data_IF_298760880915
#
_entry.id   IF_298760880915
#
_cell.length_a   1.000
_cell.length_b   1.000
_cell.length_c   1.000
_cell.angle_alpha   90.00
_cell.angle_beta   90.00
_cell.angle_gamma   90.00
#
_symmetry.space_group_name_H-M   'P 1'
#
loop_
_entity.id
_entity.type
_entity.pdbx_description
1 polymer ?
#
# COMPACT_ATOMS: atom_id res chain seq x y z
N UNK A 1 21.33 15.10 23.19
CA UNK A 1 19.67 14.65 22.04
C UNK A 1 20.27 14.85 20.62
N UNK A 2 20.50 13.97 20.30
CA UNK A 2 20.83 13.88 18.92
C UNK A 2 19.37 13.71 18.21
N UNK A 3 18.76 14.92 16.79
CA UNK A 3 18.35 14.90 16.28
C UNK A 3 18.65 13.98 14.43
N UNK A 4 17.48 13.50 14.40
CA UNK A 4 17.43 12.74 12.80
C UNK A 4 17.14 13.38 11.88
N UNK A 5 17.45 13.23 10.55
CA UNK A 5 17.27 13.78 9.91
C UNK A 5 16.20 12.52 9.07
N UNK A 6 15.72 12.80 7.64
CA UNK A 6 14.78 11.79 7.29
C UNK A 6 15.87 10.61 6.31
N UNK A 7 17.18 11.11 6.21
CA UNK A 7 18.30 10.25 5.41
C UNK A 7 18.69 9.12 6.74
N UNK A 8 18.89 9.95 8.05
CA UNK A 8 19.40 8.91 9.19
C UNK A 8 18.63 7.99 9.52
N UNK A 9 17.05 8.17 8.83
CA UNK A 9 15.95 7.01 9.02
C UNK A 9 15.72 5.93 7.92
N UNK A 10 15.90 6.36 6.93
CA UNK A 10 15.42 5.75 5.80
C UNK A 10 16.50 6.56 4.56
N UNK A 11 17.42 5.37 4.52
CA UNK A 11 18.41 5.84 3.48
C UNK A 11 18.93 4.26 2.25
N UNK A 12 19.53 4.60 1.17
CA UNK A 12 19.78 3.80 0.05
C UNK A 12 18.40 3.82 -1.04
N UNK A 13 18.48 2.05 -1.32
CA UNK A 13 17.13 1.80 -1.96
C UNK A 13 16.23 1.37 -0.87
N UNK A 14 15.16 2.62 -1.05
CA UNK A 14 13.78 2.20 0.11
C UNK A 14 12.48 1.95 -0.87
N UNK A 15 11.65 1.12 -0.52
CA UNK A 15 10.72 0.88 -0.56
C UNK A 15 9.75 0.80 0.25
N UNK A 16 8.27 1.38 -0.09
CA UNK A 16 7.27 1.83 0.80
C UNK A 16 6.09 0.93 0.50
N UNK A 17 5.58 0.86 0.95
CA UNK A 17 3.89 0.22 0.73
C UNK A 17 3.09 0.21 1.87
N UNK A 18 1.50 0.40 1.78
CA UNK A 18 0.58 0.42 2.19
C UNK A 18 -0.61 0.60 1.57
N UNK A 19 -1.61 -0.37 2.77
CA UNK A 19 -3.07 -0.34 2.27
C UNK A 19 -3.90 0.50 3.32
N UNK A 20 -5.01 1.14 2.63
CA UNK A 20 -6.01 1.48 4.00
C UNK A 20 -6.85 0.25 4.39
N UNK A 21 -6.80 0.62 5.60
CA UNK A 21 -7.88 -0.23 6.69
C UNK A 21 -9.09 -0.02 6.69
N UNK A 22 -8.95 1.40 7.01
CA UNK A 22 -10.72 2.45 7.37
C UNK A 22 -10.08 3.28 6.27
N UNK A 23 -11.50 4.05 5.31
CA UNK A 23 -11.28 5.38 4.97
C UNK A 23 -10.84 6.49 5.43
N UNK A 24 -9.58 6.50 5.09
CA UNK A 24 -8.78 7.93 5.34
C UNK A 24 -8.62 8.86 4.43
N UNK A 25 -7.71 9.82 4.39
CA UNK A 25 -7.43 10.96 3.60
C UNK A 25 -6.78 10.66 2.19
N UNK A 26 -6.11 9.40 2.40
CA UNK A 26 -5.05 9.09 1.50
C UNK A 26 -5.43 8.21 0.55
N UNK A 27 -5.46 7.01 1.45
CA UNK A 27 -6.32 6.14 1.12
C UNK A 27 -7.66 5.03 1.10
N UNK A 28 -8.66 4.71 0.74
CA UNK A 28 -9.62 4.33 0.91
C UNK A 28 -9.77 2.93 1.85
N UNK A 29 -10.50 2.12 2.74
CA UNK A 29 -10.47 1.33 3.65
C UNK A 29 -10.47 0.19 2.76
N UNK A 30 -10.90 -1.36 3.74
CA UNK A 30 -11.17 -2.55 2.77
C UNK A 30 -12.60 -2.17 3.03
N UNK A 31 -13.32 -2.17 1.80
CA UNK A 31 -15.07 -2.63 1.52
C UNK A 31 -15.22 -3.65 0.69
N UNK A 32 -15.99 -4.64 1.71
CA UNK A 32 -16.34 -5.74 1.18
C UNK A 32 -17.56 -5.56 0.74
N UNK A 33 -17.77 -6.81 -0.30
CA UNK A 33 -19.18 -6.72 -1.26
C UNK A 33 -19.69 -8.31 -1.02
N UNK A 34 -20.40 -8.94 -1.20
CA UNK A 34 -20.86 -10.24 -1.75
C UNK A 34 -19.28 -11.12 -2.32
N UNK A 35 -19.31 -11.67 -1.05
CA UNK A 35 -18.90 -13.33 -1.80
C UNK A 35 -16.95 -12.25 -2.41
N UNK A 36 -16.41 -11.10 -1.87
CA UNK A 36 -15.25 -11.04 -1.79
C UNK A 36 -15.11 -9.33 -1.24
N UNK A 37 -13.62 -8.28 -1.18
CA UNK A 37 -13.58 -7.16 -0.58
C UNK A 37 -12.71 -5.96 -1.94
N UNK A 38 -12.91 -5.00 -1.68
CA UNK A 38 -11.50 -3.99 -2.74
C UNK A 38 -10.60 -3.55 -1.54
N UNK A 39 -9.76 -3.62 -2.23
CA UNK A 39 -8.32 -2.79 -1.22
C UNK A 39 -7.75 -1.56 -1.94
N UNK A 40 -7.25 -0.24 -1.48
CA UNK A 40 -6.47 0.56 -1.89
C UNK A 40 -5.17 0.56 -1.41
N UNK A 41 -4.33 0.40 -2.38
CA UNK A 41 -2.94 0.51 -1.87
C UNK A 41 -2.04 1.50 -2.49
N UNK A 42 -0.62 2.00 -2.36
CA UNK A 42 0.09 2.97 -2.60
C UNK A 42 1.36 1.57 -2.58
N UNK A 43 2.38 1.58 -3.52
CA UNK A 43 3.28 1.18 -3.36
C UNK A 43 4.71 2.02 -3.78
N UNK A 44 5.55 2.59 -3.37
CA UNK A 44 6.58 3.59 -4.19
C UNK A 44 8.15 3.11 -3.98
N UNK A 45 9.00 3.64 -4.62
CA UNK A 45 10.39 3.35 -4.53
C UNK A 45 11.24 4.04 -5.11
N UNK A 46 12.41 4.53 -4.12
CA UNK A 46 13.35 5.51 -4.57
C UNK A 46 13.77 5.29 -5.64
N UNK A 47 14.66 4.23 -6.11
CA UNK A 47 15.14 4.29 -7.37
C UNK A 47 14.97 4.42 -8.09
N UNK A 48 13.53 3.99 -8.93
CA UNK A 48 12.76 4.33 -9.73
C UNK A 48 11.83 5.38 -9.44
N UNK A 49 11.82 6.00 -8.50
CA UNK A 49 10.97 7.29 -8.34
C UNK A 49 9.07 6.80 -8.98
N UNK A 50 9.00 5.85 -8.65
CA UNK A 50 7.71 5.20 -9.64
C UNK A 50 7.11 5.45 -8.03
N UNK A 51 5.77 5.42 -8.35
CA UNK A 51 4.50 5.83 -6.96
C UNK A 51 3.48 4.61 -7.56
N UNK A 52 2.89 3.71 -7.77
CA UNK A 52 2.11 2.85 -7.86
C UNK A 52 0.59 3.04 -6.91
N UNK A 53 -0.38 3.42 -7.47
CA UNK A 53 -1.88 3.43 -6.71
C UNK A 53 -2.17 2.36 -7.40
N UNK A 54 -2.48 1.37 -6.45
CA UNK A 54 -3.24 -0.04 -6.59
C UNK A 54 -4.46 -0.66 -6.37
N UNK A 55 -5.48 -0.22 -7.30
CA UNK A 55 -7.38 -0.89 -6.42
C UNK A 55 -6.98 -2.03 -7.18
N UNK A 56 -7.75 -2.99 -6.17
CA UNK A 56 -7.11 -4.41 -6.08
C UNK A 56 -8.86 -5.40 -5.64
N UNK A 57 -9.85 -6.16 -6.64
CA UNK A 57 -10.87 -6.56 -6.58
C UNK A 57 -10.55 -8.13 -6.25
N UNK A 58 -10.61 -8.11 -4.81
CA UNK A 58 -10.38 -9.85 -4.66
C UNK A 58 -12.05 -10.89 -3.83
N UNK A 59 -12.29 -11.51 -4.72
CA UNK A 59 -12.89 -12.81 -4.84
C UNK A 59 -12.58 -14.08 -3.58
N UNK A 60 -13.23 -13.91 -2.42
CA UNK A 60 -12.89 -14.69 -1.90
C UNK A 60 -12.86 -16.45 -2.08
N UNK A 61 -14.51 -16.60 -3.41
CA UNK A 61 -14.55 -17.89 -3.37
C UNK A 61 -13.14 -18.68 -4.64
N UNK A 62 -12.39 -17.69 -5.12
CA UNK A 62 -11.93 -17.96 -6.01
C UNK A 62 -10.13 -17.98 -5.41
N UNK A 63 -9.78 -19.13 -4.85
CA UNK A 63 -8.27 -18.85 -4.96
C UNK A 63 -7.39 -18.89 -6.12
N UNK A 64 -6.83 -17.59 -5.77
CA UNK A 64 -5.92 -17.71 -7.10
C UNK A 64 -4.78 -19.34 -7.55
N UNK A 65 -4.48 -19.77 -7.94
CA UNK A 65 -3.25 -20.92 -8.63
C UNK A 65 -2.45 -20.00 -9.17
N UNK A 66 -1.42 -20.29 -8.06
CA UNK A 66 -0.02 -19.62 -8.60
C UNK A 66 0.69 -21.01 -8.78
#
# INVERSE_FOLDING_TARGET
>A
NRKFLIEDLAAGDVMFAATGVTDGDYLRGVHFFPGGATTQSVVMRSKTRTIRVINATHYFEHKPSY
#
